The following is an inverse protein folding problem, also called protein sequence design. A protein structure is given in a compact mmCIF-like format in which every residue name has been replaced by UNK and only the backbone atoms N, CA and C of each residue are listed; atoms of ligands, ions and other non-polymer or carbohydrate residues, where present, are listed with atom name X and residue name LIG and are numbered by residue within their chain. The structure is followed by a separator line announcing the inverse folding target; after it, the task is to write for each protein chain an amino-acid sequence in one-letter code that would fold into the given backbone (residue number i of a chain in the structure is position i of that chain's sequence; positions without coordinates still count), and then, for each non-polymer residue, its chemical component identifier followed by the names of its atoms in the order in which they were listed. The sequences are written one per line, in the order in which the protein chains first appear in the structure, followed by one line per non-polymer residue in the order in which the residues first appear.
data_IF_980980710083
#
_entry.id   IF_980980710083
#
_cell.length_a   1.000
_cell.length_b   1.000
_cell.length_c   1.000
_cell.angle_alpha   90.00
_cell.angle_beta   90.00
_cell.angle_gamma   90.00
#
_symmetry.space_group_name_H-M   'P 1'
#
loop_
_entity.id
_entity.type
_entity.pdbx_description
1 polymer ?
#
# COMPACT_ATOMS: atom_id res chain seq x y z
N UNK A 1 0.17 3.01 11.35
CA UNK A 1 0.67 3.20 9.98
C UNK A 1 0.13 3.63 8.62
N UNK A 2 -0.22 4.39 7.86
CA UNK A 2 -1.28 4.64 6.95
C UNK A 2 -0.46 4.92 5.23
N UNK A 3 -0.75 4.25 4.38
CA UNK A 3 -0.10 3.76 3.08
C UNK A 3 -1.32 4.17 1.93
N UNK A 4 -0.97 4.73 0.98
CA UNK A 4 -1.37 5.10 -0.04
C UNK A 4 -0.84 4.40 -1.69
N UNK A 5 -1.78 3.63 -2.25
CA UNK A 5 -1.54 2.80 -3.28
C UNK A 5 -1.92 4.27 -4.75
N UNK A 6 -1.11 4.04 -5.82
CA UNK A 6 -1.96 4.72 -6.46
C UNK A 6 -2.81 3.80 -7.59
N UNK A 7 -3.72 4.71 -8.24
CA UNK A 7 -4.20 4.42 -9.24
C UNK A 7 -3.87 3.48 -10.61
N UNK A 8 -4.03 2.48 -11.08
CA UNK A 8 -3.14 1.90 -12.09
C UNK A 8 -3.29 2.82 -13.17
N UNK A 9 -4.12 3.75 -13.73
CA UNK A 9 -4.54 4.79 -15.14
C UNK A 9 -3.68 6.01 -14.32
N UNK A 10 -3.10 6.93 -15.07
CA UNK A 10 -2.94 8.20 -14.35
C UNK A 10 -4.23 8.62 -14.85
N UNK A 11 -4.13 9.87 -13.32
CA UNK A 11 -5.48 10.97 -13.35
C UNK A 11 -4.50 12.66 -13.23
N UNK A 12 -5.49 13.22 -13.43
CA UNK A 12 -5.30 14.87 -13.41
C UNK A 12 -5.26 15.44 -11.89
N UNK A 13 -3.81 16.20 -12.23
CA UNK A 13 -3.40 16.40 -10.14
C UNK A 13 -3.09 15.49 -9.68
N UNK A 14 -2.50 14.20 -9.82
CA UNK A 14 -2.27 13.37 -9.41
C UNK A 14 -0.91 13.20 -8.53
N UNK A 15 -0.17 13.73 -9.32
CA UNK A 15 0.92 14.31 -7.94
C UNK A 15 0.91 15.48 -7.24
N UNK A 16 -0.10 16.47 -7.77
CA UNK A 16 -0.44 17.47 -6.98
C UNK A 16 -0.87 16.85 -5.56
N UNK A 17 -2.44 15.73 -5.42
CA UNK A 17 -2.94 15.59 -4.70
C UNK A 17 -1.57 14.15 -3.49
N UNK A 18 -0.54 13.76 -4.22
CA UNK A 18 -0.04 13.05 -3.71
C UNK A 18 1.38 14.05 -2.76
N UNK A 19 1.70 15.31 -3.27
CA UNK A 19 2.42 15.72 -2.68
C UNK A 19 1.94 16.40 -1.33
N UNK A 20 0.53 16.72 -1.39
CA UNK A 20 -0.39 17.15 -0.43
C UNK A 20 -0.58 16.37 0.38
N UNK A 21 -0.70 15.00 0.30
CA UNK A 21 -1.62 13.44 1.16
C UNK A 21 0.11 13.59 1.97
N UNK A 22 1.59 13.89 1.36
CA UNK A 22 2.39 13.74 2.41
C UNK A 22 2.72 14.77 2.96
N UNK A 23 2.36 16.37 2.93
CA UNK A 23 2.48 17.51 3.87
C UNK A 23 0.76 16.55 5.01
N UNK A 24 0.18 16.42 4.84
CA UNK A 24 -0.57 16.02 5.79
C UNK A 24 -0.10 14.31 6.80
N UNK A 25 1.15 13.90 6.46
CA UNK A 25 1.85 12.88 6.92
C UNK A 25 1.30 11.90 6.51
N UNK A 26 1.36 11.38 5.03
CA UNK A 26 1.62 10.10 4.68
C UNK A 26 2.66 9.55 4.94
N UNK A 27 3.02 8.13 5.15
CA UNK A 27 3.79 7.14 5.91
C UNK A 27 4.39 6.76 4.85
N UNK A 28 3.44 6.31 3.62
CA UNK A 28 4.24 5.79 1.99
C UNK A 28 3.30 5.98 1.19
N UNK A 29 3.92 5.87 0.11
CA UNK A 29 3.21 5.80 -1.35
C UNK A 29 3.67 4.40 -1.95
N UNK A 30 2.67 4.17 -2.27
CA UNK A 30 3.19 2.56 -3.38
C UNK A 30 2.78 3.29 -4.89
N UNK A 31 3.55 3.29 -5.48
CA UNK A 31 3.62 3.76 -7.09
C UNK A 31 3.31 2.28 -8.12
N UNK A 32 1.86 2.13 -8.03
CA UNK A 32 1.75 0.93 -9.22
C UNK A 32 1.04 1.81 -10.26
N UNK A 33 2.33 1.66 -11.44
CA UNK A 33 1.52 1.62 -12.58
C UNK A 33 2.33 1.18 -13.57
N UNK A 34 1.17 -0.02 -13.86
CA UNK A 34 1.79 -1.14 -14.47
C UNK A 34 1.89 -0.91 -16.25
N UNK A 35 1.32 0.14 -16.75
CA UNK A 35 0.63 0.53 -18.32
C UNK A 35 1.75 1.71 -18.72
N UNK A 36 2.50 2.03 -17.90
CA UNK A 36 3.06 3.54 -18.27
C UNK A 36 5.05 2.99 -18.61
N UNK A 37 5.73 3.61 -19.75
CA UNK A 37 6.92 3.02 -20.27
C UNK A 37 8.00 3.88 -18.22
N UNK A 38 9.26 3.64 -19.24
CA UNK A 38 10.20 4.36 -17.71
C UNK A 38 10.28 5.77 -17.83
N UNK A 39 9.59 6.59 -19.30
CA UNK A 39 9.68 7.97 -19.42
C UNK A 39 8.49 8.80 -18.41
N UNK A 40 7.69 8.35 -18.82
CA UNK A 40 6.46 8.50 -18.26
C UNK A 40 6.57 8.29 -16.52
N UNK A 41 7.45 7.44 -16.18
CA UNK A 41 7.61 6.84 -14.69
C UNK A 41 8.10 7.69 -13.57
N UNK A 42 9.61 8.25 -15.29
CA UNK A 42 10.44 9.30 -14.83
C UNK A 42 9.82 10.53 -14.27
N UNK A 43 9.11 10.86 -15.19
CA UNK A 43 8.63 12.31 -15.11
C UNK A 43 7.56 12.25 -13.52
N UNK A 44 6.61 10.80 -13.67
CA UNK A 44 5.84 10.72 -12.82
C UNK A 44 6.34 11.18 -11.14
N UNK A 45 7.71 10.57 -10.97
CA UNK A 45 8.42 10.91 -9.77
C UNK A 45 8.81 12.27 -9.51
N UNK A 46 9.26 12.74 -10.94
CA UNK A 46 10.02 13.89 -10.98
C UNK A 46 8.78 15.18 -10.09
N UNK A 47 8.11 14.91 -10.76
CA UNK A 47 6.47 16.13 -10.60
C UNK A 47 6.07 15.70 -8.75
N UNK A 48 6.90 14.64 -7.86
CA UNK A 48 6.53 14.35 -6.60
C UNK A 48 8.05 15.07 -5.87
N UNK A 49 8.02 15.46 -5.19
CA UNK A 49 8.56 16.69 -3.89
C UNK A 49 9.66 15.60 -4.01
N UNK A 50 11.47 16.24 -3.80
CA UNK A 50 12.23 15.15 -3.48
C UNK A 50 12.36 14.63 -2.04
N UNK A 51 12.07 15.52 -1.52
CA UNK A 51 11.92 15.35 0.19
C UNK A 51 11.30 13.58 0.25
N UNK A 52 10.31 13.40 -0.11
CA UNK A 52 9.12 12.46 0.15
C UNK A 52 9.88 11.01 -0.45
N UNK A 53 10.52 11.33 -1.69
CA UNK A 53 11.21 10.07 -2.65
C UNK A 53 11.59 9.30 -1.45
N UNK A 54 12.28 9.19 -0.38
CA UNK A 54 12.28 8.01 0.52
C UNK A 54 11.26 6.93 1.13
N UNK A 55 9.74 7.70 0.64
CA UNK A 55 8.60 7.02 1.31
C UNK A 55 7.94 6.46 0.01
N UNK A 56 8.49 6.25 -1.20
CA UNK A 56 7.90 6.27 -2.18
C UNK A 56 8.45 4.61 -2.44
N UNK A 57 7.74 3.70 -2.72
CA UNK A 57 7.68 2.22 -2.97
C UNK A 57 7.21 2.28 -4.50
N UNK A 58 8.21 1.18 -5.30
CA UNK A 58 8.05 1.40 -6.47
C UNK A 58 7.37 -0.70 -6.71
N UNK A 59 6.65 -0.63 -7.72
CA UNK A 59 5.74 -1.96 -7.69
C UNK A 59 6.42 -2.33 -9.45
N UNK A 60 6.90 -1.25 -9.87
CA UNK A 60 7.78 -1.33 -11.23
C UNK A 60 8.50 -0.84 -11.73
N UNK A 61 9.58 -0.85 -12.48
CA UNK A 61 10.46 0.51 -12.86
C UNK A 61 12.05 0.37 -11.90
N UNK A 62 12.20 -0.67 -11.38
CA UNK A 62 13.23 -0.69 -10.23
C UNK A 62 14.57 -0.15 -10.32
N UNK A 63 14.98 0.22 -11.90
CA UNK A 63 15.82 0.72 -12.31
C UNK A 63 15.95 1.93 -12.19
N UNK A 64 14.90 2.38 -11.97
CA UNK A 64 14.88 4.50 -12.03
C UNK A 64 15.35 4.34 -10.12
N UNK A 65 15.00 3.47 -9.26
CA UNK A 65 15.47 3.73 -8.20
C UNK A 65 16.66 4.53 -7.84
N UNK A 66 17.32 4.19 -8.11
CA UNK A 66 19.14 4.61 -8.11
C UNK A 66 18.83 6.18 -8.60
N UNK A 67 18.04 6.99 -9.42
CA UNK A 67 18.08 8.24 -9.67
C UNK A 67 17.93 9.12 -8.91
N UNK A 68 16.57 8.34 -8.41
CA UNK A 68 15.71 9.64 -7.38
C UNK A 68 16.01 8.91 -5.54
N UNK A 69 16.74 8.06 -5.24
CA UNK A 69 17.35 7.45 -3.99
C UNK A 69 16.12 7.29 -3.11
N UNK A 70 15.60 6.09 -4.39
CA UNK A 70 14.02 4.96 -3.76
C UNK A 70 15.23 3.97 -3.20
N UNK A 71 14.64 3.54 -1.88
CA UNK A 71 14.87 2.28 -1.31
C UNK A 71 13.86 0.68 -1.11
N UNK A 72 12.58 1.20 -1.37
CA UNK A 72 11.75 0.50 -1.24
C UNK A 72 10.67 0.00 -2.55
N UNK A 73 10.63 -1.31 -2.23
CA UNK A 73 9.76 -2.32 -3.43
C UNK A 73 9.06 -3.23 -3.00
N UNK A 74 7.71 -3.55 -4.01
CA UNK A 74 6.69 -4.05 -3.33
C UNK A 74 6.57 -5.36 -4.71
N UNK A 75 6.55 -6.35 -4.64
CA UNK A 75 6.96 -7.60 -4.75
C UNK A 75 4.88 -8.39 -4.88
N UNK A 76 4.63 -8.34 -5.85
CA UNK A 76 3.73 -9.34 -5.82
C UNK A 76 3.85 -11.11 -5.42
N UNK A 77 2.64 -11.39 -5.01
CA UNK A 77 3.13 -13.06 -4.99
C UNK A 77 3.54 -14.04 -5.77
N UNK A 78 3.26 -13.54 -6.88
CA UNK A 78 3.62 -14.48 -8.19
C UNK A 78 5.62 -13.70 -8.24
N UNK A 79 5.80 -12.76 -7.93
CA UNK A 79 7.13 -12.38 -7.88
C UNK A 79 7.91 -12.73 -6.93
N UNK A 80 7.08 -13.30 -5.82
CA UNK A 80 7.40 -13.96 -4.56
C UNK A 80 8.08 -15.29 -4.68
N UNK A 81 6.74 -16.25 -5.39
CA UNK A 81 6.98 -17.25 -5.80
C UNK A 81 7.75 -17.60 -7.27
N UNK A 82 8.19 -16.66 -7.60
CA UNK A 82 9.56 -16.71 -8.71
C UNK A 82 10.72 -16.32 -8.15
N UNK A 83 11.36 -16.00 -6.91
CA UNK A 83 12.32 -15.17 -5.79
C UNK A 83 12.89 -13.95 -6.97
N UNK A 84 12.14 -12.91 -7.24
CA UNK A 84 12.38 -11.66 -8.25
C UNK A 84 13.14 -11.14 -7.01
N UNK A 85 12.55 -10.88 -5.76
CA UNK A 85 12.95 -10.27 -4.56
C UNK A 85 14.44 -10.52 -4.29
N UNK A 86 14.79 -11.33 -4.81
CA UNK A 86 16.26 -12.21 -4.06
C UNK A 86 17.61 -11.21 -4.32
N UNK A 87 17.45 -10.26 -5.52
CA UNK A 87 18.41 -9.09 -5.64
C UNK A 87 18.37 -7.81 -4.97
N UNK A 88 17.26 -7.79 -4.21
CA UNK A 88 17.29 -6.66 -3.14
C UNK A 88 17.33 -7.08 -2.00
N UNK A 89 18.05 -7.96 -1.68
CA UNK A 89 18.53 -7.69 -0.05
C UNK A 89 18.74 -6.46 1.00
N UNK A 90 19.28 -5.85 0.02
CA UNK A 90 19.70 -4.51 0.93
C UNK A 90 19.07 -3.58 1.07
N UNK A 91 17.61 -3.48 0.01
CA UNK A 91 16.62 -3.03 0.10
C UNK A 91 14.96 -3.21 1.12
N UNK A 92 14.67 -2.08 1.16
CA UNK A 92 13.46 -2.25 1.93
C UNK A 92 12.11 -2.91 1.48
N UNK A 93 11.98 -4.28 1.48
CA UNK A 93 10.79 -5.31 0.89
C UNK A 93 9.30 -5.62 1.12
N UNK A 94 8.50 -5.36 0.29
CA UNK A 94 6.94 -5.84 0.87
C UNK A 94 6.81 -6.86 -0.23
N UNK A 95 5.47 -7.36 -0.02
CA UNK A 95 4.85 -8.24 -0.64
C UNK A 95 3.42 -8.40 -0.24
N UNK A 96 2.36 -9.13 -0.83
CA UNK A 96 0.85 -9.09 -0.62
C UNK A 96 0.51 -10.83 -0.15
N UNK A 97 -0.11 -10.64 0.49
CA UNK A 97 -0.60 -12.39 0.85
C UNK A 97 -2.28 -12.13 0.80
N UNK A 98 -2.73 -13.39 0.83
CA UNK A 98 -4.75 -13.65 0.86
C UNK A 98 -4.96 -14.19 1.77
N UNK A 99 -4.47 -14.62 2.98
CA UNK A 99 -4.26 -15.45 4.08
C UNK A 99 -4.06 -15.14 4.99
N UNK A 100 -3.87 -15.49 6.36
CA UNK A 100 -3.05 -15.18 7.57
C UNK A 100 -2.33 -16.54 7.14
N UNK A 101 -2.37 -17.42 7.07
CA UNK A 101 -1.73 -18.42 7.18
C UNK A 101 -0.26 -18.31 5.83
N UNK A 102 -0.56 -18.15 4.77
CA UNK A 102 0.24 -17.34 3.58
C UNK A 102 1.33 -16.54 4.70
N UNK A 103 0.62 -15.43 5.46
CA UNK A 103 1.52 -14.19 6.40
C UNK A 103 2.41 -15.24 6.86
N UNK A 104 1.79 -16.00 7.75
CA UNK A 104 2.69 -16.48 9.43
C UNK A 104 3.88 -17.08 8.82
N UNK A 105 4.20 -17.82 7.51
CA UNK A 105 5.20 -18.33 6.58
C UNK A 105 6.06 -17.61 6.22
N UNK A 106 6.17 -16.15 5.85
CA UNK A 106 7.06 -14.98 5.83
C UNK A 106 8.58 -14.75 6.44
N UNK A 107 9.29 -15.44 6.01
CA UNK A 107 10.75 -15.08 6.56
C UNK A 107 10.78 -13.49 7.23
N UNK A 108 12.18 -12.84 7.84
CA UNK A 108 11.93 -11.71 7.77
C UNK A 108 12.75 -10.96 6.88
N UNK A 109 13.00 -11.18 5.88
CA UNK A 109 13.12 -10.28 4.40
C UNK A 109 12.63 -9.60 4.12
N UNK A 110 11.02 -9.54 4.54
CA UNK A 110 10.13 -8.54 4.58
C UNK A 110 9.69 -7.73 5.26
N UNK A 111 9.81 -6.36 5.37
CA UNK A 111 9.82 -5.12 6.32
C UNK A 111 7.86 -5.43 6.49
N UNK A 112 7.27 -5.38 5.71
CA UNK A 112 5.30 -5.88 5.75
C UNK A 112 5.11 -6.38 4.18
N UNK A 113 3.95 -7.10 5.15
CA UNK A 113 3.27 -7.43 3.84
C UNK A 113 1.18 -7.01 3.88
N UNK A 114 0.50 -6.95 2.43
CA UNK A 114 -0.51 -6.75 2.66
C UNK A 114 -1.09 -8.57 2.79
N UNK A 115 -2.07 -7.87 3.75
CA UNK A 115 -2.73 -8.63 3.61
C UNK A 115 -4.65 -8.25 3.11
N UNK A 116 -5.01 -9.12 2.01
CA UNK A 116 -6.31 -8.69 1.03
C UNK A 116 -7.37 -9.96 0.52
N UNK A 117 -8.39 -9.41 0.45
CA UNK A 117 -9.20 -8.47 1.07
C UNK A 117 -9.90 -8.40 2.28
N UNK A 118 -9.56 -7.17 3.03
CA UNK A 118 -9.93 -6.98 4.83
C UNK A 118 -11.66 -6.63 4.09
N UNK A 119 -12.15 -5.78 3.26
CA UNK A 119 -13.64 -5.95 3.16
C UNK A 119 -13.52 -5.94 1.44
N UNK A 120 -15.27 -6.77 1.38
CA UNK A 120 -15.69 -6.69 -0.58
C UNK A 120 -15.85 -5.32 -1.09
N UNK A 121 -14.94 -5.47 -2.36
CA UNK A 121 -14.21 -4.46 -2.64
C UNK A 121 -15.92 -3.83 -3.75
N UNK A 122 -16.10 -2.61 -3.30
CA UNK A 122 -17.66 -1.95 -4.15
C UNK A 122 -17.65 -1.51 -5.27
N UNK A 123 -16.45 -2.35 -6.07
CA UNK A 123 -16.58 -2.57 -7.55
C UNK A 123 -17.05 -3.89 -8.16
N UNK A 124 -17.02 -4.84 -6.96
CA UNK A 124 -17.19 -6.10 -7.70
C UNK A 124 -19.12 -6.62 -7.24
N UNK A 125 -19.43 -5.79 -8.10
CA UNK A 125 -21.06 -6.13 -7.95
C UNK A 125 -21.46 -7.84 -8.07
N UNK A 126 -21.92 -8.59 -6.91
CA UNK A 126 -22.20 -9.79 -7.07
C UNK A 126 -21.61 -11.09 -6.31
N UNK A 127 -20.82 -10.55 -5.11
CA UNK A 127 -20.33 -11.49 -4.44
C UNK A 127 -19.69 -11.01 -2.96
N UNK A 128 -21.24 -11.02 -1.78
CA UNK A 128 -20.81 -10.96 -0.70
C UNK A 128 -19.95 -12.10 0.27
N UNK A 129 -19.01 -12.74 -0.19
CA UNK A 129 -18.17 -12.74 0.36
C UNK A 129 -17.90 -12.26 1.83
N UNK A 130 -18.39 -12.09 2.70
CA UNK A 130 -18.50 -11.84 4.25
C UNK A 130 -16.41 -12.58 4.44
N UNK A 131 -15.33 -11.33 4.29
CA UNK A 131 -14.40 -11.33 4.34
C UNK A 131 -14.07 -11.89 5.93
N UNK A 132 -13.22 -13.27 6.41
CA UNK A 132 -13.11 -13.41 7.54
C UNK A 132 -11.45 -12.63 7.54
N UNK A 133 -10.74 -11.89 7.13
CA UNK A 133 -9.46 -11.62 7.30
C UNK A 133 -9.47 -11.25 8.47
N UNK A 134 -10.35 -9.80 8.97
CA UNK A 134 -10.09 -9.09 9.79
C UNK A 134 -10.12 -10.32 11.18
N UNK A 135 -10.89 -10.76 11.24
CA UNK A 135 -10.98 -12.14 12.31
C UNK A 135 -9.67 -12.92 12.20
N UNK A 136 -9.55 -13.32 11.45
CA UNK A 136 -8.42 -14.30 11.26
C UNK A 136 -6.89 -13.44 10.92
N UNK A 137 -6.96 -12.20 11.29
CA UNK A 137 -5.84 -11.53 12.12
C UNK A 137 -5.13 -11.75 13.38
N UNK A 138 -6.34 -12.26 13.75
CA UNK A 138 -6.19 -12.58 15.23
C UNK A 138 -5.43 -13.95 15.11
N UNK A 139 -5.04 -14.33 14.62
CA UNK A 139 -4.31 -15.87 14.43
C UNK A 139 -2.99 -15.36 13.90
N UNK A 140 -2.23 -14.54 13.99
CA UNK A 140 -1.28 -13.66 13.88
C UNK A 140 -0.32 -14.51 14.90
N UNK A 141 0.16 -15.23 14.06
CA UNK A 141 1.66 -15.57 14.92
C UNK A 141 3.53 -15.27 14.52
N UNK A 142 3.25 -14.21 13.17
CA UNK A 142 4.63 -14.03 12.89
C UNK A 142 4.57 -12.43 13.49
N UNK A 143 5.75 -12.13 14.32
CA UNK A 143 6.19 -10.95 14.83
C UNK A 143 7.20 -9.93 13.80
N UNK A 144 7.63 -10.43 12.97
CA UNK A 144 8.75 -10.19 12.27
C UNK A 144 8.56 -9.18 11.25
N UNK A 145 7.03 -9.35 10.51
CA UNK A 145 6.45 -9.06 9.44
C UNK A 145 5.66 -8.32 9.89
N UNK A 146 5.69 -6.64 9.84
CA UNK A 146 3.97 -6.30 9.66
C UNK A 146 2.94 -6.43 8.94
N UNK A 147 2.12 -6.44 9.01
CA UNK A 147 0.30 -6.77 8.91
C UNK A 147 -0.30 -5.74 8.21
N UNK A 148 0.25 -5.17 6.93
CA UNK A 148 -0.67 -4.34 6.18
C UNK A 148 -2.40 -4.17 5.62
N UNK A 149 -3.44 -4.01 6.34
CA UNK A 149 -4.64 -4.27 5.84
C UNK A 149 -4.82 -4.03 4.18
N UNK A 150 -5.14 -4.15 3.54
CA UNK A 150 -5.71 -3.76 2.84
C UNK A 150 -6.97 -4.37 1.64
N UNK A 151 -8.17 -3.28 1.03
CA UNK A 151 -9.45 -3.79 0.72
C UNK A 151 -10.52 -2.75 1.45
N UNK A 152 -10.99 -2.18 0.72
CA UNK A 152 -12.52 -1.34 0.87
C UNK A 152 -12.73 -0.49 2.33
N UNK A 153 -11.43 -0.15 2.58
CA UNK A 153 -10.93 0.67 3.87
C UNK A 153 -11.03 2.23 3.48
N UNK A 154 -11.47 2.30 4.50
CA UNK A 154 -12.18 4.20 4.49
C UNK A 154 -12.54 4.45 5.31
N UNK A 155 -12.45 5.83 5.94
CA UNK A 155 -12.66 6.80 7.08
C UNK A 155 -14.36 6.05 8.01
N UNK A 156 -14.80 5.33 7.78
CA UNK A 156 -16.05 4.93 8.44
C UNK A 156 -15.44 3.69 9.20
N UNK A 157 -14.52 2.68 8.70
CA UNK A 157 -13.90 1.20 8.77
C UNK A 157 -12.85 1.09 9.57
N UNK A 158 -11.68 2.13 9.24
CA UNK A 158 -10.38 2.35 9.36
C UNK A 158 -10.32 2.13 11.18
N UNK A 159 -11.48 2.34 12.18
CA UNK A 159 -10.90 2.58 13.35
C UNK A 159 -11.04 0.55 13.86
N UNK A 160 -12.13 0.10 13.37
CA UNK A 160 -12.11 -1.30 13.30
C UNK A 160 -11.28 -1.97 12.71
N UNK A 161 -10.67 -1.57 11.62
CA UNK A 161 -9.73 -2.55 11.27
C UNK A 161 -7.89 -2.43 11.93
N UNK A 162 -7.86 -1.49 12.55
CA UNK A 162 -6.60 -1.16 13.60
C UNK A 162 -7.20 -1.90 14.83
N UNK A 163 -8.37 -2.25 15.31
CA UNK A 163 -8.58 -3.07 16.27
C UNK A 163 -9.02 -4.63 16.32
N UNK A 164 -8.63 -4.72 15.08
CA UNK A 164 -8.19 -6.39 14.64
C UNK A 164 -6.86 -6.38 14.85
N UNK A 165 -5.78 -5.64 15.11
CA UNK A 165 -4.35 -5.76 15.23
C UNK A 165 -3.46 -5.98 14.51
N UNK A 166 -4.00 -4.88 13.28
CA UNK A 166 -2.88 -4.36 12.35
C UNK A 166 -1.77 -3.93 12.62
N UNK A 167 -0.73 -3.46 11.80
CA UNK A 167 0.23 -2.55 12.13
C UNK A 167 -0.10 -1.25 11.44
N UNK A 168 -0.83 -1.40 10.12
CA UNK A 168 -1.24 -0.29 9.38
C UNK A 168 -2.48 -0.34 8.32
N UNK A 169 -2.35 0.48 7.48
CA UNK A 169 -4.00 0.19 6.04
C UNK A 169 -3.03 0.90 5.13
N UNK A 170 -3.77 0.64 3.77
CA UNK A 170 -3.52 0.87 2.44
C UNK A 170 -4.72 1.36 2.26
N UNK A 171 -4.81 2.42 1.64
CA UNK A 171 -6.06 2.79 0.89
C UNK A 171 -5.63 3.38 -0.26
N UNK A 172 -6.69 3.11 -1.14
CA UNK A 172 -6.73 2.90 -3.10
C UNK A 172 -8.05 3.57 -3.54
N UNK A 173 -9.54 2.98 -3.33
CA UNK A 173 -10.57 3.46 -3.85
C UNK A 173 -11.48 4.66 -2.41
N UNK A 174 -10.84 4.39 -1.66
CA UNK A 174 -11.05 5.63 -1.15
C UNK A 174 -10.61 7.12 -1.45
N UNK A 175 -9.59 6.85 -1.34
CA UNK A 175 -8.71 8.29 -1.45
C UNK A 175 -9.10 8.69 -3.31
N UNK A 176 -8.62 7.34 -4.44
CA UNK A 176 -8.85 8.00 -5.78
C UNK A 176 -10.43 7.66 -6.51
N UNK A 177 -11.25 7.60 -5.44
CA UNK A 177 -12.56 7.32 -6.09
C UNK A 177 -13.32 8.61 -5.13
N UNK A 178 -12.81 9.79 -5.01
CA UNK A 178 -13.86 10.70 -3.88
C UNK A 178 -13.42 12.02 -4.90
N UNK A 179 -14.45 12.55 -4.67
CA UNK A 179 -14.13 14.30 -4.94
C UNK A 179 -13.37 15.40 -3.84
N UNK A 180 -13.14 14.10 -2.77
CA UNK A 180 -12.30 15.35 -1.57
C UNK A 180 -11.53 14.23 -0.83
N UNK A 181 -10.37 13.90 -1.89
CA UNK A 181 -9.48 12.93 -0.99
C UNK A 181 -8.76 13.30 -0.28
N UNK A 182 -7.80 14.05 0.14
CA UNK A 182 -7.10 15.23 1.27
C UNK A 182 -8.10 15.32 2.34
N UNK A 183 -9.68 15.19 2.17
CA UNK A 183 -10.21 15.29 3.21
C UNK A 183 -10.75 13.94 3.97
N UNK A 184 -10.87 12.98 3.15
CA UNK A 184 -11.00 11.55 3.39
C UNK A 184 -9.81 11.20 4.09
N UNK A 185 -8.33 11.50 3.65
CA UNK A 185 -7.60 10.96 4.59
C UNK A 185 -7.03 11.27 5.33
N UNK A 186 -7.55 13.03 5.99
CA UNK A 186 -7.39 13.63 7.39
C UNK A 186 -8.53 13.20 8.18
N UNK A 187 -9.35 12.86 7.92
CA UNK A 187 -10.71 11.64 8.57
C UNK A 187 -9.64 10.01 8.72
N UNK A 188 -9.20 9.50 8.17
CA UNK A 188 -8.45 8.59 8.25
C UNK A 188 -7.75 8.41 9.39
N UNK A 189 -6.78 9.94 9.16
CA UNK A 189 -5.42 9.86 10.10
C UNK A 189 -6.37 9.64 11.51
N UNK A 190 -7.10 11.18 11.60
CA UNK A 190 -7.62 11.24 13.05
C UNK A 190 -8.27 9.97 13.54
N UNK A 191 -8.89 9.37 13.00
CA UNK A 191 -10.04 8.16 13.19
C UNK A 191 -8.94 7.20 14.42
N UNK A 192 -7.63 7.30 13.49
CA UNK A 192 -6.41 6.29 14.31
C UNK A 192 -5.86 6.72 15.57
N UNK A 193 -6.13 8.11 15.66
CA UNK A 193 -4.78 8.87 16.63
C UNK A 193 -6.55 8.86 17.69
N UNK A 194 -7.58 8.58 17.67
CA UNK A 194 -8.30 8.36 18.74
C UNK A 194 -8.45 7.16 19.49
#
# INVERSE_FOLDING_TARGET
MIIVITPEEMMNNETELINELFQEGLDLLHIRKPFINSEEMTDFIQNINSEFHQQLVLHSHYDLAKNFNISRFHFREIDRQHDLFKSFTDKMISTSVHDIETFNRLNEDWEYSFISPVFPSISKKGKKKNSTILNDIKKRDNSNVKVIALGGINEKNISEVFESGVDGVALLGAIWGNDEPLNIFKKCRQNILS
#
